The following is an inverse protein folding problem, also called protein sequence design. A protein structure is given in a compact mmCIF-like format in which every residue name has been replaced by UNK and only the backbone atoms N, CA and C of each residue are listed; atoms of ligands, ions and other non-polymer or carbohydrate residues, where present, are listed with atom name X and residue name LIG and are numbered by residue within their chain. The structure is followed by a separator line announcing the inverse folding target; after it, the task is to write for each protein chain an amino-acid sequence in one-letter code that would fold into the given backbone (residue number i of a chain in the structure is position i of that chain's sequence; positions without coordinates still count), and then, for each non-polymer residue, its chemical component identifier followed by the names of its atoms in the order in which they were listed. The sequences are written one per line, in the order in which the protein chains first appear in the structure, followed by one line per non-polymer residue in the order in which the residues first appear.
data_IF_605237687116
#
_entry.id   IF_605237687116
#
_cell.length_a   1.000
_cell.length_b   1.000
_cell.length_c   1.000
_cell.angle_alpha   90.00
_cell.angle_beta   90.00
_cell.angle_gamma   90.00
#
_symmetry.space_group_name_H-M   'P 1'
#
loop_
_entity.id
_entity.type
_entity.pdbx_description
1 polymer ?
#
# COMPACT_ATOMS: atom_id res chain seq x y z
N UNK A 1 -15.25 34.64 21.38
CA UNK A 1 -15.07 33.33 20.57
C UNK A 1 -15.30 33.06 19.05
N UNK A 2 -14.34 32.06 18.55
CA UNK A 2 -14.60 32.01 17.25
C UNK A 2 -16.18 31.21 16.64
N UNK A 3 -16.74 32.23 15.57
CA UNK A 3 -18.10 31.72 15.12
C UNK A 3 -17.78 29.85 14.91
N UNK A 4 -18.71 29.01 15.33
CA UNK A 4 -18.69 27.56 14.33
C UNK A 4 -19.92 27.30 14.00
N UNK A 5 -19.84 26.96 12.75
CA UNK A 5 -20.90 27.08 11.81
C UNK A 5 -20.79 25.87 10.58
N UNK A 6 -21.93 25.21 10.72
CA UNK A 6 -21.61 24.23 9.53
C UNK A 6 -21.72 24.73 7.98
N UNK A 7 -20.76 24.22 7.35
CA UNK A 7 -20.80 25.03 5.90
C UNK A 7 -20.69 23.90 5.18
N UNK A 8 -21.60 23.86 3.84
CA UNK A 8 -21.44 22.74 2.52
C UNK A 8 -20.71 23.51 1.64
N UNK A 9 -20.40 23.37 0.80
CA UNK A 9 -19.69 23.58 -0.59
C UNK A 9 -19.95 22.72 -1.24
N UNK A 10 -21.24 23.05 -2.65
CA UNK A 10 -21.41 21.83 -3.63
C UNK A 10 -20.23 22.31 -4.90
N UNK A 11 -20.90 20.93 -5.91
CA UNK A 11 -19.68 21.19 -7.07
C UNK A 11 -19.20 22.04 -7.80
N UNK A 12 -20.06 23.44 -7.72
CA UNK A 12 -19.71 24.47 -8.10
C UNK A 12 -18.98 25.32 -7.45
N UNK A 13 -18.14 25.02 -6.24
CA UNK A 13 -17.67 26.21 -5.15
C UNK A 13 -18.86 27.04 -4.81
N UNK A 14 -20.73 26.63 -5.08
CA UNK A 14 -21.16 28.03 -3.84
C UNK A 14 -21.38 27.58 -2.65
N UNK A 15 -20.79 27.78 -1.84
CA UNK A 15 -20.86 27.39 -0.27
C UNK A 15 -22.20 28.04 0.33
N UNK A 16 -22.41 27.58 1.30
CA UNK A 16 -23.31 27.60 2.36
C UNK A 16 -23.32 27.53 3.73
N UNK A 17 -24.41 28.24 4.70
CA UNK A 17 -24.38 27.63 6.08
C UNK A 17 -25.64 27.81 6.40
N UNK A 18 -25.59 26.43 7.14
CA UNK A 18 -26.82 26.12 7.87
C UNK A 18 -27.46 27.31 8.91
N UNK A 19 -28.65 27.34 8.62
CA UNK A 19 -28.99 28.63 9.44
C UNK A 19 -29.03 28.59 10.80
N UNK A 20 -29.00 27.36 11.69
CA UNK A 20 -29.52 27.32 13.01
C UNK A 20 -28.63 25.67 12.84
N UNK A 21 -27.34 25.86 14.21
CA UNK A 21 -26.57 24.69 14.41
C UNK A 21 -27.34 23.62 15.01
N UNK A 22 -26.96 22.47 14.61
CA UNK A 22 -27.88 21.16 15.84
C UNK A 22 -27.85 21.21 17.25
N UNK A 23 -28.54 20.85 17.51
CA UNK A 23 -28.41 20.25 19.45
C UNK A 23 -26.92 19.26 19.34
N UNK A 24 -27.24 18.81 18.86
CA UNK A 24 -25.87 17.57 18.62
C UNK A 24 -25.51 16.78 17.44
N UNK A 25 -24.15 17.24 17.55
CA UNK A 25 -23.43 16.82 16.31
C UNK A 25 -22.68 15.73 15.70
N UNK A 26 -22.28 14.43 15.71
CA UNK A 26 -21.43 13.31 15.77
C UNK A 26 -21.36 12.55 14.95
N UNK A 27 -20.16 12.31 14.40
CA UNK A 27 -19.22 12.18 13.24
C UNK A 27 -19.18 10.44 13.55
N UNK A 28 -19.77 9.64 13.26
CA UNK A 28 -19.14 7.99 13.33
C UNK A 28 -18.11 7.51 12.68
N UNK A 29 -17.74 6.54 13.63
CA UNK A 29 -16.46 5.69 12.71
C UNK A 29 -16.55 4.79 13.37
N UNK A 30 -16.80 4.07 12.11
CA UNK A 30 -17.19 2.45 12.46
C UNK A 30 -16.60 1.32 11.47
N UNK A 31 -15.88 0.59 11.94
CA UNK A 31 -15.39 -0.46 11.48
C UNK A 31 -16.61 -2.21 11.09
N UNK A 32 -16.26 -2.73 10.04
CA UNK A 32 -16.86 -4.20 9.64
C UNK A 32 -15.94 -5.18 9.92
N UNK A 33 -15.80 -5.23 11.49
CA UNK A 33 -15.94 -6.31 12.29
C UNK A 33 -16.83 -7.62 12.07
N UNK A 34 -16.00 -8.48 12.75
CA UNK A 34 -16.83 -10.34 12.31
C UNK A 34 -16.12 -10.53 13.99
N UNK A 35 -17.20 -11.12 14.66
CA UNK A 35 -17.34 -11.87 15.90
C UNK A 35 -17.32 -13.76 15.68
N UNK A 36 -16.42 -14.00 15.71
CA UNK A 36 -16.29 -15.70 15.63
C UNK A 36 -15.83 -16.34 16.89
N UNK A 37 -16.72 -17.73 17.05
CA UNK A 37 -16.61 -18.06 18.40
C UNK A 37 -15.38 -19.67 18.04
N UNK A 38 -14.28 -19.70 18.42
CA UNK A 38 -13.03 -20.19 18.33
C UNK A 38 -12.89 -21.53 19.46
N UNK A 39 -13.03 -22.61 19.21
CA UNK A 39 -13.16 -24.01 19.91
C UNK A 39 -11.73 -23.59 21.35
N UNK A 40 -12.32 -23.82 22.05
CA UNK A 40 -10.76 -23.30 23.46
C UNK A 40 -10.92 -22.63 23.74
N UNK A 41 -11.15 -21.25 22.78
CA UNK A 41 -10.14 -20.17 22.41
C UNK A 41 -11.58 -18.98 22.97
N UNK A 42 -12.38 -19.18 22.58
CA UNK A 42 -13.76 -18.82 23.09
C UNK A 42 -14.01 -17.16 21.62
N UNK A 43 -14.66 -16.49 21.91
CA UNK A 43 -15.24 -15.14 20.81
C UNK A 43 -13.93 -14.62 20.73
N UNK A 44 -13.15 -14.47 19.45
CA UNK A 44 -12.22 -13.38 19.10
C UNK A 44 -13.41 -12.81 17.72
N UNK A 45 -12.91 -10.86 17.97
CA UNK A 45 -13.07 -10.57 17.23
C UNK A 45 -11.97 -9.93 15.86
N UNK A 46 -12.85 -10.29 14.57
CA UNK A 46 -11.83 -10.05 13.27
C UNK A 46 -12.28 -8.29 12.87
N UNK A 47 -11.27 -8.11 13.25
CA UNK A 47 -11.18 -6.63 12.72
C UNK A 47 -11.24 -6.26 11.23
N UNK A 48 -12.40 -5.67 10.86
CA UNK A 48 -12.42 -5.46 9.05
C UNK A 48 -12.37 -4.39 8.69
N UNK A 49 -12.65 -3.88 7.27
CA UNK A 49 -12.52 -3.00 6.70
C UNK A 49 -13.07 -1.33 7.74
N UNK A 50 -12.74 0.01 7.81
CA UNK A 50 -13.04 1.14 7.93
C UNK A 50 -14.08 1.33 7.27
N UNK A 51 -15.46 1.64 7.34
CA UNK A 51 -16.66 1.98 7.22
C UNK A 51 -16.18 3.50 6.54
N UNK A 52 -17.37 3.68 5.40
CA UNK A 52 -17.72 4.94 5.34
C UNK A 52 -17.96 5.85 6.82
N UNK A 53 -17.18 7.44 6.83
CA UNK A 53 -17.98 7.92 8.18
C UNK A 53 -19.10 8.55 7.71
N UNK A 54 -19.89 8.66 8.67
CA UNK A 54 -21.47 9.33 8.34
C UNK A 54 -21.55 9.95 9.54
N UNK A 55 -22.78 11.21 9.16
CA UNK A 55 -23.27 12.38 9.93
C UNK A 55 -24.76 12.81 9.84
N UNK A 56 -25.46 12.73 11.02
CA UNK A 56 -26.45 13.20 11.02
C UNK A 56 -26.81 14.52 11.14
N UNK A 57 -27.59 15.27 11.11
CA UNK A 57 -27.63 16.43 11.41
C UNK A 57 -29.47 16.52 11.25
N UNK A 58 -29.60 16.76 12.71
CA UNK A 58 -31.20 17.35 12.99
C UNK A 58 -31.31 18.26 13.19
N UNK A 59 -32.16 19.34 12.61
CA UNK A 59 -31.72 21.21 12.74
C UNK A 59 -33.57 21.42 12.09
N UNK A 60 -33.17 22.85 12.37
CA UNK A 60 -34.15 23.91 11.92
C UNK A 60 -33.99 24.76 11.13
N UNK A 61 -35.05 24.99 10.14
CA UNK A 61 -35.04 25.90 8.86
C UNK A 61 -36.34 26.90 9.27
N UNK A 62 -35.86 28.05 9.57
CA UNK A 62 -36.62 29.09 9.97
C UNK A 62 -37.66 29.75 8.37
N UNK A 63 -38.79 29.70 8.20
CA UNK A 63 -39.39 29.78 6.76
C UNK A 63 -38.73 31.36 6.65
N UNK A 64 -38.56 32.70 7.13
CA UNK A 64 -37.65 33.68 7.17
C UNK A 64 -36.84 33.44 8.36
N UNK A 65 -35.76 34.14 7.73
CA UNK A 65 -34.38 34.05 8.59
C UNK A 65 -34.11 36.01 9.42
N UNK A 66 -35.04 36.57 8.59
CA UNK A 66 -35.16 37.84 9.09
C UNK A 66 -35.75 38.23 10.63
N UNK A 67 -35.25 38.34 11.54
CA UNK A 67 -35.37 39.12 12.43
C UNK A 67 -35.46 37.77 14.00
N UNK A 68 -35.10 36.70 13.61
CA UNK A 68 -35.50 35.15 14.08
C UNK A 68 -33.83 35.35 15.48
N UNK A 69 -34.22 35.68 16.45
CA UNK A 69 -32.96 35.50 17.00
C UNK A 69 -32.09 34.15 17.45
N UNK A 70 -32.88 32.80 17.19
CA UNK A 70 -31.66 31.72 17.26
C UNK A 70 -31.03 31.29 16.17
N UNK A 71 -31.25 31.78 15.00
CA UNK A 71 -30.56 32.26 13.80
C UNK A 71 -28.79 31.95 14.67
N UNK A 72 -28.19 30.98 14.24
CA UNK A 72 -26.71 30.87 14.54
C UNK A 72 -25.77 31.55 13.45
N UNK A 73 -26.04 31.55 11.92
CA UNK A 73 -25.32 31.68 10.80
C UNK A 73 -24.78 32.79 10.70
N UNK A 74 -23.97 33.06 10.26
CA UNK A 74 -23.60 35.19 9.96
C UNK A 74 -23.89 35.77 8.39
N UNK A 75 -24.32 34.39 7.61
CA UNK A 75 -25.01 34.43 6.64
C UNK A 75 -25.46 33.91 5.81
N UNK A 76 -26.97 34.00 6.76
CA UNK A 76 -27.92 32.91 6.29
C UNK A 76 -28.58 33.01 5.26
N UNK A 77 -29.29 31.99 4.39
CA UNK A 77 -30.18 32.42 3.18
C UNK A 77 -31.35 32.87 3.67
N UNK A 78 -32.06 33.58 3.02
CA UNK A 78 -33.26 33.94 3.02
C UNK A 78 -34.47 33.57 3.60
N UNK A 79 -34.68 32.59 3.40
CA UNK A 79 -36.18 31.92 3.46
C UNK A 79 -35.33 30.22 3.53
N UNK A 80 -36.45 29.35 4.20
CA UNK A 80 -36.41 28.06 4.35
C UNK A 80 -35.97 27.45 2.75
N UNK A 81 -36.88 27.79 2.01
CA UNK A 81 -36.81 27.18 0.57
C UNK A 81 -35.87 27.24 -0.44
N UNK A 82 -35.52 28.15 0.22
CA UNK A 82 -33.59 28.52 -0.58
C UNK A 82 -32.67 26.93 -0.17
N UNK A 83 -32.80 26.74 1.31
CA UNK A 83 -32.15 25.57 1.95
C UNK A 83 -32.30 24.39 1.21
N UNK A 84 -33.71 24.20 0.96
CA UNK A 84 -34.46 22.98 1.22
C UNK A 84 -34.00 22.82 -0.83
N UNK A 85 -34.46 23.91 -1.94
CA UNK A 85 -33.88 24.26 -2.53
C UNK A 85 -32.10 22.95 -3.06
N UNK A 86 -31.35 24.15 -2.69
CA UNK A 86 -30.23 23.76 -2.92
C UNK A 86 -29.68 21.94 -1.99
N UNK A 87 -30.05 21.98 -1.47
CA UNK A 87 -30.22 20.72 -0.85
C UNK A 87 -30.23 19.87 -1.43
N UNK A 88 -32.17 19.66 -1.96
CA UNK A 88 -32.63 18.84 -2.72
C UNK A 88 -31.69 18.69 -4.57
N UNK A 89 -31.28 20.05 -4.61
CA UNK A 89 -30.47 19.87 -6.04
C UNK A 89 -29.14 19.36 -5.85
N UNK A 90 -28.30 19.38 -4.44
CA UNK A 90 -27.10 19.21 -4.18
C UNK A 90 -27.25 17.41 -4.48
N UNK A 91 -28.25 16.91 -3.82
CA UNK A 91 -28.60 15.40 -3.55
C UNK A 91 -29.10 14.49 -5.23
N UNK A 92 -29.95 15.40 -5.94
CA UNK A 92 -30.28 14.89 -6.93
C UNK A 92 -29.20 15.12 -8.25
N UNK A 93 -28.22 15.95 -8.19
CA UNK A 93 -26.49 15.78 -8.78
C UNK A 93 -25.74 14.58 -8.60
N UNK A 94 -26.26 14.20 -7.47
CA UNK A 94 -25.01 13.09 -7.30
C UNK A 94 -24.01 13.20 -7.06
N UNK A 95 -23.35 14.49 -6.83
CA UNK A 95 -21.88 14.82 -6.49
C UNK A 95 -21.97 15.15 -5.04
N UNK A 96 -20.04 15.02 -4.89
CA UNK A 96 -20.24 15.06 -3.32
C UNK A 96 -20.07 16.76 -3.18
N UNK A 97 -20.42 16.91 -1.60
CA UNK A 97 -20.35 18.13 -1.23
C UNK A 97 -19.08 18.25 0.04
N UNK A 98 -18.33 19.27 -0.15
CA UNK A 98 -17.82 19.78 1.36
C UNK A 98 -18.24 19.90 2.41
N UNK A 99 -18.45 19.48 3.12
CA UNK A 99 -18.76 19.69 4.70
C UNK A 99 -17.61 19.97 5.20
N UNK A 100 -17.93 21.41 5.94
CA UNK A 100 -16.86 21.73 6.90
C UNK A 100 -17.12 22.59 8.42
N UNK A 101 -17.15 21.91 9.39
CA UNK A 101 -17.22 22.75 10.70
C UNK A 101 -16.19 23.84 10.96
N UNK A 102 -16.29 24.97 11.08
CA UNK A 102 -15.35 25.85 11.19
C UNK A 102 -15.28 25.95 12.68
N UNK A 103 -13.56 26.64 13.26
CA UNK A 103 -13.26 26.61 13.95
C UNK A 103 -12.91 25.41 14.50
N UNK A 104 -12.75 24.33 13.51
CA UNK A 104 -12.18 22.87 13.89
C UNK A 104 -11.58 22.45 12.42
N UNK A 105 -10.81 21.26 12.99
CA UNK A 105 -9.94 20.73 11.30
C UNK A 105 -10.54 20.08 10.60
N UNK A 106 -12.07 19.87 10.76
CA UNK A 106 -13.28 18.81 9.98
C UNK A 106 -13.46 19.73 8.67
N UNK A 107 -12.86 19.05 7.80
CA UNK A 107 -13.16 18.84 6.55
C UNK A 107 -13.53 18.01 5.72
N UNK A 108 -14.95 17.15 5.19
CA UNK A 108 -15.08 15.96 4.65
C UNK A 108 -15.62 16.49 3.38
N UNK A 109 -15.41 15.09 2.52
CA UNK A 109 -15.88 15.27 0.93
C UNK A 109 -16.62 14.22 1.54
N UNK A 110 -18.43 14.44 1.39
CA UNK A 110 -19.71 13.92 1.47
C UNK A 110 -20.54 13.82 0.44
N UNK A 111 -21.38 12.75 0.64
CA UNK A 111 -22.32 12.84 -0.22
C UNK A 111 -23.65 12.63 0.72
N UNK A 112 -24.84 13.22 0.34
CA UNK A 112 -26.20 13.74 0.94
C UNK A 112 -26.97 11.84 0.59
N UNK A 113 -26.96 11.31 1.86
CA UNK A 113 -27.56 9.79 1.69
C UNK A 113 -29.09 10.20 1.88
N UNK A 114 -29.59 11.13 2.63
CA UNK A 114 -30.88 11.18 3.04
C UNK A 114 -31.13 13.09 3.29
N UNK A 115 -32.26 13.57 2.67
CA UNK A 115 -32.58 14.62 3.38
C UNK A 115 -34.38 14.31 3.33
N UNK A 116 -34.63 14.87 4.36
CA UNK A 116 -36.06 14.80 4.69
C UNK A 116 -36.29 16.19 5.76
N UNK A 117 -37.36 16.98 5.01
CA UNK A 117 -38.17 18.10 5.85
C UNK A 117 -39.56 18.25 6.15
N UNK A 118 -40.12 19.01 7.30
CA UNK A 118 -41.27 19.10 7.06
C UNK A 118 -41.98 19.82 8.59
N UNK A 119 -42.96 19.64 9.02
CA UNK A 119 -43.51 20.77 9.98
C UNK A 119 -43.60 19.79 11.16
N UNK A 120 -43.16 20.23 12.12
CA UNK A 120 -43.65 19.41 13.73
C UNK A 120 -44.32 20.44 14.85
N UNK A 121 -45.45 19.46 15.26
CA UNK A 121 -46.43 19.73 16.46
C UNK A 121 -47.14 21.06 16.01
N UNK A 122 -47.49 21.52 14.76
CA UNK A 122 -48.39 22.13 14.08
C UNK A 122 -47.75 23.89 14.00
N UNK A 123 -46.26 23.62 14.39
CA UNK A 123 -45.74 24.71 13.58
C UNK A 123 -45.51 25.18 12.22
N UNK A 124 -45.90 26.44 11.66
CA UNK A 124 -45.56 26.52 10.40
C UNK A 124 -44.82 27.65 10.29
N UNK A 125 -44.29 28.10 11.23
CA UNK A 125 -43.20 29.16 11.21
C UNK A 125 -41.77 28.87 10.79
N UNK A 126 -41.52 27.42 11.05
CA UNK A 126 -40.34 26.45 10.99
C UNK A 126 -40.38 24.94 10.33
N UNK A 127 -40.13 24.51 9.14
CA UNK A 127 -39.15 23.10 9.06
C UNK A 127 -38.16 22.69 9.76
N UNK A 128 -38.26 21.53 10.44
CA UNK A 128 -37.24 20.55 11.03
C UNK A 128 -37.12 19.62 10.12
N UNK A 129 -36.10 19.29 9.99
CA UNK A 129 -35.29 18.56 8.80
C UNK A 129 -34.13 17.49 9.45
N UNK A 130 -33.98 16.67 8.73
CA UNK A 130 -33.00 15.14 9.01
C UNK A 130 -31.90 15.37 7.53
N UNK A 131 -30.92 15.66 7.98
CA UNK A 131 -29.91 15.43 6.86
C UNK A 131 -29.03 14.37 7.53
N UNK A 132 -28.86 13.35 6.26
CA UNK A 132 -27.74 12.53 6.58
C UNK A 132 -26.71 12.66 5.26
N UNK A 133 -25.16 12.83 5.59
CA UNK A 133 -24.25 12.78 4.95
C UNK A 133 -23.35 11.49 5.19
N UNK A 134 -22.70 11.08 3.95
CA UNK A 134 -21.72 9.53 4.01
C UNK A 134 -20.98 10.01 3.52
N UNK A 135 -19.72 9.66 3.79
CA UNK A 135 -18.22 9.97 3.51
C UNK A 135 -18.23 9.71 1.93
N UNK A 136 -17.64 10.73 1.03
CA UNK A 136 -17.25 10.23 -0.26
C UNK A 136 -15.77 9.77 -0.68
N UNK A 137 -15.54 8.11 -0.68
CA UNK A 137 -14.16 8.10 -1.34
C UNK A 137 -13.99 8.17 -2.82
N UNK A 138 -13.43 8.67 -3.68
CA UNK A 138 -12.87 8.93 -5.39
C UNK A 138 -12.71 7.50 -5.28
N UNK A 139 -12.72 6.91 -6.23
CA UNK A 139 -13.23 5.53 -6.85
C UNK A 139 -12.75 5.21 -8.02
N UNK A 140 -12.24 6.46 -8.96
CA UNK A 140 -11.46 6.51 -10.24
C UNK A 140 -10.24 5.78 -9.65
N UNK A 141 -10.22 4.59 -10.94
CA UNK A 141 -9.30 3.82 -11.21
C UNK A 141 -7.64 4.44 -11.22
N UNK A 142 -7.24 4.69 -10.21
CA UNK A 142 -5.74 5.16 -10.14
C UNK A 142 -4.91 4.10 -10.96
N UNK A 143 -4.60 4.79 -11.96
CA UNK A 143 -3.28 3.92 -13.03
C UNK A 143 -2.19 3.78 -12.37
N UNK A 144 -2.57 2.81 -11.64
CA UNK A 144 -1.01 2.44 -10.94
C UNK A 144 0.15 2.66 -12.22
N UNK A 145 0.61 4.04 -11.74
CA UNK A 145 2.24 3.92 -12.71
C UNK A 145 3.13 2.67 -11.86
N UNK A 146 2.80 1.49 -12.81
CA UNK A 146 3.88 0.42 -12.53
C UNK A 146 5.26 1.27 -12.52
N UNK A 147 5.53 1.91 -11.86
CA UNK A 147 7.52 2.19 -11.56
C UNK A 147 7.75 0.70 -12.45
N UNK A 148 8.02 0.82 -13.54
CA UNK A 148 8.80 -0.08 -14.17
C UNK A 148 10.27 -0.09 -12.93
N UNK A 149 10.27 -1.08 -11.75
CA UNK A 149 11.20 -1.15 -11.04
C UNK A 149 12.51 -1.04 -12.52
N UNK A 150 13.67 0.13 -12.37
CA UNK A 150 14.64 -0.09 -12.99
C UNK A 150 15.29 -1.36 -12.81
N UNK A 151 14.85 -2.62 -14.03
CA UNK A 151 15.53 -3.75 -14.10
C UNK A 151 17.03 -3.17 -14.04
N UNK A 152 17.40 -3.33 -12.79
CA UNK A 152 18.74 -2.93 -12.31
C UNK A 152 19.45 -3.43 -13.51
N UNK A 153 20.31 -2.54 -13.78
CA UNK A 153 21.15 -2.45 -14.76
C UNK A 153 21.56 -3.91 -15.65
N UNK A 154 21.10 -4.38 -16.43
CA UNK A 154 21.84 -5.74 -16.67
C UNK A 154 22.66 -6.53 -16.00
N UNK A 155 21.68 -7.52 -14.91
CA UNK A 155 22.51 -8.26 -13.75
C UNK A 155 23.91 -8.96 -14.32
N UNK A 156 24.78 -8.85 -13.70
CA UNK A 156 25.73 -9.73 -13.61
C UNK A 156 25.37 -10.98 -14.15
N UNK A 157 25.91 -11.10 -15.31
CA UNK A 157 25.91 -12.33 -16.13
C UNK A 157 25.86 -13.49 -14.68
N UNK A 158 25.07 -14.13 -14.45
CA UNK A 158 25.65 -15.40 -13.66
C UNK A 158 26.64 -15.72 -13.73
N UNK A 159 27.90 -15.79 -13.16
CA UNK A 159 29.32 -16.82 -13.54
C UNK A 159 28.95 -18.06 -14.35
N UNK A 160 29.30 -18.13 -15.22
CA UNK A 160 28.97 -19.62 -16.28
C UNK A 160 29.37 -20.73 -15.01
N UNK A 161 28.50 -22.17 -15.02
CA UNK A 161 28.86 -23.02 -14.17
C UNK A 161 30.20 -23.52 -14.46
N UNK A 162 31.15 -23.81 -13.66
CA UNK A 162 32.69 -24.20 -13.18
C UNK A 162 32.56 -25.39 -14.56
N UNK A 163 33.64 -25.17 -15.24
CA UNK A 163 33.76 -25.74 -16.19
C UNK A 163 34.40 -27.43 -15.82
N UNK A 164 33.12 -28.77 -16.14
CA UNK A 164 34.27 -29.82 -15.53
C UNK A 164 35.21 -29.55 -16.15
N UNK A 165 36.68 -30.45 -15.50
CA UNK A 165 37.37 -31.24 -15.79
C UNK A 165 37.26 -32.25 -16.05
N UNK A 166 37.72 -32.62 -17.13
CA UNK A 166 37.65 -34.12 -17.62
C UNK A 166 39.02 -34.70 -18.46
N UNK A 167 39.28 -35.90 -18.27
CA UNK A 167 40.32 -36.42 -19.25
C UNK A 167 40.82 -35.32 -20.89
N UNK A 168 42.21 -35.15 -21.06
CA UNK A 168 42.47 -33.93 -21.94
C UNK A 168 41.80 -32.77 -21.59
N UNK A 169 41.41 -32.17 -20.29
CA UNK A 169 41.21 -30.69 -20.29
C UNK A 169 42.74 -30.11 -19.90
N UNK A 170 42.72 -29.04 -20.15
CA UNK A 170 43.90 -28.25 -19.91
C UNK A 170 43.15 -27.19 -18.42
N UNK A 171 44.15 -27.45 -18.10
CA UNK A 171 44.04 -26.77 -16.32
C UNK A 171 45.23 -26.05 -15.61
N UNK A 172 44.92 -24.94 -14.45
CA UNK A 172 45.82 -24.24 -14.02
C UNK A 172 45.97 -25.10 -12.59
N UNK A 173 47.14 -25.70 -12.15
CA UNK A 173 47.91 -26.05 -11.01
C UNK A 173 48.54 -25.03 -10.68
N UNK A 174 47.76 -25.13 -9.03
CA UNK A 174 48.47 -24.24 -8.19
C UNK A 174 48.29 -24.54 -6.84
N UNK A 175 49.58 -25.90 -6.38
CA UNK A 175 49.54 -26.43 -5.16
C UNK A 175 50.91 -27.45 -5.66
N UNK A 176 50.78 -28.32 -4.44
CA UNK A 176 51.86 -29.67 -4.51
C UNK A 176 51.15 -31.09 -5.41
N UNK A 177 52.38 -31.15 -6.31
CA UNK A 177 51.87 -32.64 -6.76
C UNK A 177 52.66 -33.64 -6.26
N UNK A 178 51.96 -34.78 -6.60
CA UNK A 178 52.07 -36.01 -5.30
C UNK A 178 52.28 -36.58 -6.11
N UNK A 179 52.86 -38.05 -5.66
CA UNK A 179 53.68 -39.58 -6.49
C UNK A 179 52.28 -40.31 -7.25
N UNK A 180 51.43 -40.37 -5.89
CA UNK A 180 49.85 -41.18 -6.71
C UNK A 180 48.84 -40.26 -6.49
N UNK A 181 47.93 -41.46 -5.96
CA UNK A 181 46.44 -40.73 -6.69
C UNK A 181 45.93 -40.48 -4.58
N UNK A 182 46.38 -41.24 -3.94
CA UNK A 182 46.66 -41.26 -2.55
C UNK A 182 46.95 -39.68 -1.81
N UNK A 183 47.59 -39.11 -2.71
CA UNK A 183 48.14 -37.99 -1.70
C UNK A 183 50.21 -38.27 -1.34
N UNK A 184 50.76 -39.57 -1.91
CA UNK A 184 51.93 -40.09 -1.03
C UNK A 184 52.89 -39.11 -1.68
N UNK A 185 54.12 -38.81 -1.13
CA UNK A 185 55.19 -38.89 -1.19
C UNK A 185 56.27 -37.35 -1.69
N UNK A 186 57.07 -37.37 -1.62
CA UNK A 186 57.52 -35.66 -1.97
C UNK A 186 57.18 -35.05 -3.72
N UNK A 187 56.75 -34.03 -3.84
CA UNK A 187 56.31 -33.71 -4.82
C UNK A 187 56.58 -32.17 -5.22
N UNK A 188 56.92 -31.87 -6.10
CA UNK A 188 57.03 -29.93 -6.49
C UNK A 188 55.84 -29.40 -5.95
N UNK A 189 56.06 -28.39 -6.21
CA UNK A 189 54.74 -27.25 -6.13
C UNK A 189 54.93 -26.93 -7.17
N UNK A 190 53.66 -26.60 -7.77
CA UNK A 190 53.87 -25.83 -8.72
C UNK A 190 52.84 -24.45 -8.47
N UNK A 191 52.78 -22.97 -9.36
CA UNK A 191 52.42 -21.99 -9.11
C UNK A 191 52.10 -21.87 -10.56
N UNK A 192 50.70 -21.57 -10.85
CA UNK A 192 49.90 -21.17 -12.19
C UNK A 192 50.23 -22.13 -13.20
N UNK A 193 50.55 -23.02 -13.16
CA UNK A 193 50.92 -24.40 -13.98
C UNK A 193 50.02 -24.34 -15.36
N UNK A 194 49.84 -24.51 -16.41
CA UNK A 194 48.94 -24.82 -17.42
C UNK A 194 49.64 -25.73 -17.28
N UNK A 195 48.59 -27.38 -17.19
CA UNK A 195 48.99 -28.25 -17.33
C UNK A 195 48.01 -29.26 -17.88
N UNK A 196 47.91 -30.57 -18.90
CA UNK A 196 47.39 -31.18 -19.06
C UNK A 196 46.31 -32.20 -18.51
N UNK A 197 45.50 -32.74 -18.28
CA UNK A 197 44.97 -33.91 -17.36
C UNK A 197 44.78 -35.27 -18.04
N UNK A 198 45.43 -36.54 -17.46
CA UNK A 198 45.97 -37.24 -18.63
C UNK A 198 45.24 -38.42 -17.46
N UNK A 199 44.75 -38.52 -16.26
CA UNK A 199 44.72 -39.66 -15.85
C UNK A 199 43.45 -38.94 -14.47
N UNK A 200 42.29 -39.33 -14.53
CA UNK A 200 41.07 -39.46 -13.18
C UNK A 200 40.99 -40.17 -12.30
N UNK A 201 41.18 -40.46 -11.27
CA UNK A 201 40.61 -40.62 -9.81
C UNK A 201 39.42 -40.54 -9.18
N UNK A 202 38.66 -40.15 -9.38
CA UNK A 202 37.61 -40.05 -8.41
C UNK A 202 37.26 -40.82 -7.36
N UNK A 203 37.45 -39.83 -6.00
CA UNK A 203 36.88 -40.17 -4.47
C UNK A 203 38.44 -40.63 -3.80
N UNK A 204 39.45 -40.03 -4.72
CA UNK A 204 40.74 -40.49 -4.05
C UNK A 204 40.95 -38.66 -3.46
N UNK A 205 42.41 -38.98 -2.45
CA UNK A 205 42.62 -37.57 -2.43
C UNK A 205 43.10 -36.18 -3.69
N UNK A 206 44.03 -37.00 -4.42
CA UNK A 206 44.41 -36.58 -5.63
C UNK A 206 44.00 -36.76 -6.75
N UNK A 207 42.54 -36.22 -7.29
CA UNK A 207 42.13 -37.30 -8.02
C UNK A 207 42.23 -37.27 -9.67
N UNK A 208 43.04 -36.03 -9.83
CA UNK A 208 43.91 -35.75 -10.65
C UNK A 208 44.78 -35.82 -11.58
N UNK A 209 45.83 -36.63 -12.08
CA UNK A 209 46.90 -36.67 -12.63
C UNK A 209 47.10 -36.06 -13.69
N UNK A 210 48.45 -34.92 -13.85
CA UNK A 210 48.64 -34.07 -15.12
C UNK A 210 50.04 -34.29 -15.55
N UNK A 211 50.11 -33.67 -16.69
CA UNK A 211 50.96 -33.40 -17.68
C UNK A 211 51.60 -32.37 -17.83
N UNK A 212 52.42 -32.20 -18.80
CA UNK A 212 52.75 -31.04 -19.49
C UNK A 212 51.70 -30.91 -20.50
N UNK A 213 52.10 -30.09 -21.46
CA UNK A 213 51.31 -29.91 -22.66
C UNK A 213 52.25 -30.75 -24.05
N UNK A 214 53.25 -30.80 -23.66
CA UNK A 214 54.12 -32.12 -24.39
C UNK A 214 53.75 -33.32 -24.16
N UNK A 215 53.23 -33.79 -22.75
CA UNK A 215 52.55 -34.98 -22.19
C UNK A 215 53.67 -35.72 -21.09
N UNK A 216 54.91 -34.85 -20.74
CA UNK A 216 55.48 -35.35 -20.04
C UNK A 216 54.74 -35.46 -18.66
N UNK A 217 54.78 -36.06 -17.51
CA UNK A 217 54.23 -36.46 -16.87
C UNK A 217 54.99 -35.63 -15.22
N UNK A 218 53.83 -35.18 -14.69
CA UNK A 218 53.79 -34.31 -13.42
C UNK A 218 53.83 -34.56 -12.33
N UNK A 219 52.54 -35.69 -12.00
CA UNK A 219 52.15 -35.48 -10.61
C UNK A 219 50.79 -35.61 -10.25
N UNK A 220 50.29 -36.14 -9.60
CA UNK A 220 48.60 -36.00 -9.16
C UNK A 220 48.33 -34.92 -8.11
N UNK A 221 47.44 -34.40 -7.98
CA UNK A 221 47.31 -32.60 -7.92
C UNK A 221 45.87 -33.09 -6.87
N UNK A 222 44.98 -32.31 -5.99
CA UNK A 222 44.45 -32.42 -4.95
C UNK A 222 42.95 -31.10 -5.78
N UNK A 223 41.87 -31.83 -5.52
CA UNK A 223 40.57 -30.99 -6.52
C UNK A 223 41.06 -29.71 -6.05
N UNK A 224 41.17 -29.01 -5.18
CA UNK A 224 41.06 -27.71 -4.71
C UNK A 224 42.24 -27.02 -5.64
N UNK A 225 43.71 -27.68 -5.91
CA UNK A 225 44.69 -27.24 -6.38
C UNK A 225 44.42 -26.74 -8.32
N UNK A 226 43.15 -27.31 -8.59
CA UNK A 226 42.86 -27.39 -10.15
C UNK A 226 41.89 -26.48 -10.49
N UNK A 227 41.98 -25.84 -11.22
CA UNK A 227 40.98 -25.25 -12.34
C UNK A 227 41.00 -25.25 -13.46
N UNK A 228 39.77 -25.75 -14.08
CA UNK A 228 39.96 -25.62 -15.60
C UNK A 228 39.74 -23.90 -16.23
N UNK A 229 40.62 -23.77 -17.31
CA UNK A 229 40.84 -22.65 -18.26
C UNK A 229 39.58 -22.39 -19.14
#
# INVERSE_FOLDING_TARGET
MAHIGIYLTDSKNKTFELPVNPEELKINYETNDSTEEVVKLGAINRIGEVKLRSISIDGILPISNKGVGYVTASKPLSKAQDYINRLTSIHQSKKPVRFVLSGTKISLQMTIASFTYGFKSGNSDEYVYTLVLTEYKSYKAELMKITKKKVAAKGKKRPAPPKKIGRGSTVIVNGRLHVDSYGSGPGQTERNATRKVNFIALGRACPYHVTTLSGGWRGWVTKSSVRAV
#
